data_IF_279344874009
#
_entry.id   IF_279344874009
#
_cell.length_a   1.000
_cell.length_b   1.000
_cell.length_c   1.000
_cell.angle_alpha   90.00
_cell.angle_beta   90.00
_cell.angle_gamma   90.00
#
_symmetry.space_group_name_H-M   'P 1'
#
loop_
_entity.id
_entity.type
_entity.pdbx_description
1 polymer ?
#
# COMPACT_ATOMS: atom_id res chain seq x y z
N UNK A 1 51.92 -27.63 36.11
CA UNK A 1 52.35 -26.63 34.97
C UNK A 1 51.60 -27.04 33.84
N UNK A 2 50.42 -25.86 33.42
CA UNK A 2 50.11 -25.97 32.22
C UNK A 2 49.39 -26.95 30.86
N UNK A 3 48.23 -26.92 30.36
CA UNK A 3 47.68 -25.96 30.11
C UNK A 3 46.67 -26.48 29.25
N UNK A 4 44.96 -26.01 29.74
CA UNK A 4 44.51 -26.18 28.84
C UNK A 4 44.34 -25.90 27.63
N UNK A 5 43.53 -26.84 26.59
CA UNK A 5 43.42 -26.65 25.54
C UNK A 5 41.50 -26.88 25.07
N UNK A 6 40.95 -26.25 25.94
CA UNK A 6 39.24 -27.01 24.96
C UNK A 6 39.23 -26.41 23.82
N UNK A 7 38.63 -27.04 22.61
CA UNK A 7 38.55 -27.42 21.63
C UNK A 7 37.26 -27.26 21.32
N UNK A 8 36.45 -25.66 21.08
CA UNK A 8 35.19 -25.37 21.15
C UNK A 8 35.07 -25.36 19.67
N UNK A 9 34.29 -26.95 19.18
CA UNK A 9 33.74 -26.79 17.87
C UNK A 9 32.61 -25.93 17.55
N UNK A 10 32.42 -25.07 17.06
CA UNK A 10 31.71 -24.23 16.31
C UNK A 10 30.58 -24.84 15.64
N UNK A 11 29.87 -25.39 16.12
CA UNK A 11 28.77 -25.66 14.87
C UNK A 11 27.91 -24.47 14.41
N UNK A 12 28.60 -24.33 13.07
CA UNK A 12 27.79 -23.23 11.86
C UNK A 12 26.38 -23.65 11.65
N UNK A 13 25.40 -23.13 12.62
CA UNK A 13 24.04 -23.35 12.59
C UNK A 13 24.33 -22.76 11.19
N UNK A 14 24.19 -23.57 9.77
CA UNK A 14 23.27 -23.67 8.67
C UNK A 14 21.69 -22.97 8.60
N UNK A 15 21.49 -21.48 8.81
CA UNK A 15 20.18 -21.66 8.64
C UNK A 15 19.70 -21.82 7.39
N UNK A 16 19.45 -23.08 7.27
CA UNK A 16 18.49 -23.67 5.84
C UNK A 16 17.41 -23.11 5.84
N UNK A 17 16.64 -22.84 4.42
CA UNK A 17 15.41 -22.81 4.08
C UNK A 17 14.50 -21.36 3.95
N UNK A 18 15.33 -21.02 2.71
CA UNK A 18 14.14 -20.62 2.01
C UNK A 18 12.86 -20.61 1.26
N UNK A 19 12.06 -21.20 2.30
CA UNK A 19 11.17 -21.96 1.12
C UNK A 19 10.37 -21.81 -0.66
N UNK A 20 9.95 -22.66 -0.92
CA UNK A 20 10.51 -22.43 -2.92
C UNK A 20 8.78 -21.97 -3.32
N UNK A 21 8.82 -21.06 -4.05
CA UNK A 21 8.49 -20.64 -5.21
C UNK A 21 9.20 -19.19 -5.75
N UNK A 22 9.52 -18.95 -6.42
CA UNK A 22 10.41 -18.01 -6.93
C UNK A 22 10.33 -17.60 -8.25
N UNK A 23 10.29 -16.83 -9.08
CA UNK A 23 10.64 -16.36 -10.56
C UNK A 23 12.20 -16.79 -10.34
N UNK A 24 13.67 -17.00 -11.03
CA UNK A 24 15.06 -17.52 -10.54
C UNK A 24 15.50 -16.22 -10.06
N UNK A 25 15.85 -16.10 -8.90
CA UNK A 25 16.76 -14.83 -8.30
C UNK A 25 17.93 -14.34 -9.03
N UNK A 26 18.24 -13.97 -9.61
CA UNK A 26 19.46 -13.52 -10.32
C UNK A 26 20.53 -14.33 -9.35
N UNK A 27 21.29 -15.39 -9.93
CA UNK A 27 22.51 -16.44 -9.48
C UNK A 27 23.57 -14.97 -8.82
N UNK A 28 24.05 -15.74 -7.85
CA UNK A 28 25.24 -14.75 -6.95
C UNK A 28 24.98 -14.37 -6.05
N UNK A 29 26.11 -13.97 -4.63
CA UNK A 29 26.02 -13.26 -2.80
C UNK A 29 25.39 -12.14 -3.70
N UNK A 30 24.81 -11.88 -2.33
CA UNK A 30 24.51 -9.95 -2.81
C UNK A 30 25.54 -9.39 -2.14
N UNK A 31 25.51 -8.01 -2.90
CA UNK A 31 26.10 -7.10 -1.89
C UNK A 31 26.61 -6.61 -0.79
N UNK A 32 24.84 -6.37 -0.65
CA UNK A 32 24.71 -6.13 0.96
C UNK A 32 23.16 -7.41 0.64
N UNK A 33 23.09 -8.06 2.15
CA UNK A 33 21.82 -9.05 2.84
C UNK A 33 21.68 -8.38 4.07
N UNK A 34 19.98 -7.99 4.46
CA UNK A 34 19.83 -7.66 5.75
C UNK A 34 18.52 -8.60 6.25
N UNK A 35 18.38 -8.42 7.74
CA UNK A 35 17.40 -9.30 8.40
C UNK A 35 16.00 -8.85 7.50
N UNK A 36 14.89 -9.67 7.27
CA UNK A 36 13.64 -9.17 6.60
C UNK A 36 13.29 -9.31 5.34
N UNK A 37 14.41 -9.87 4.58
CA UNK A 37 14.40 -10.03 2.58
C UNK A 37 14.61 -8.50 2.14
N UNK A 38 15.66 -7.63 2.70
CA UNK A 38 16.91 -7.06 1.83
C UNK A 38 17.84 -6.94 1.41
N UNK A 39 17.77 -7.40 0.17
CA UNK A 39 19.33 -7.60 -0.59
C UNK A 39 19.42 -6.55 -1.85
N UNK A 40 20.67 -6.34 -1.82
CA UNK A 40 20.91 -5.60 -2.72
C UNK A 40 22.00 -6.39 -3.87
N UNK A 41 22.11 -6.21 -5.20
CA UNK A 41 23.08 -6.55 -5.79
C UNK A 41 23.61 -5.53 -6.89
N UNK A 42 24.64 -6.62 -7.47
CA UNK A 42 25.65 -5.23 -8.12
C UNK A 42 25.39 -5.27 -9.41
N UNK A 43 24.05 -5.99 -10.19
CA UNK A 43 23.21 -5.10 -11.27
C UNK A 43 22.56 -4.14 -11.01
N UNK A 44 22.63 -3.03 -9.93
CA UNK A 44 22.32 -2.32 -9.81
C UNK A 44 20.84 -2.30 -9.08
N UNK A 45 20.33 -3.25 -8.50
CA UNK A 45 19.18 -3.89 -7.68
C UNK A 45 18.78 -4.09 -6.60
N UNK A 46 17.75 -3.33 -5.89
CA UNK A 46 17.62 -3.35 -4.51
C UNK A 46 16.21 -4.46 -4.51
N UNK A 47 16.05 -5.32 -4.39
CA UNK A 47 14.95 -6.27 -3.92
C UNK A 47 14.61 -6.23 -2.58
N UNK A 48 13.40 -5.81 -2.63
CA UNK A 48 12.25 -6.12 -1.20
C UNK A 48 11.28 -6.86 -1.23
N UNK A 49 11.29 -7.82 -0.18
CA UNK A 49 10.32 -9.43 0.13
C UNK A 49 9.32 -8.30 0.61
N UNK A 50 7.92 -8.89 0.09
CA UNK A 50 6.41 -8.48 0.52
C UNK A 50 5.76 -9.97 0.77
N UNK A 51 6.21 -10.67 1.77
CA UNK A 51 5.49 -12.00 2.14
C UNK A 51 4.55 -12.41 2.71
N UNK A 52 3.71 -12.95 2.81
CA UNK A 52 2.90 -13.23 3.80
C UNK A 52 3.12 -13.83 4.85
N UNK A 53 4.17 -14.02 5.79
CA UNK A 53 4.85 -14.84 6.78
C UNK A 53 5.06 -14.17 8.04
N UNK A 54 4.62 -14.65 9.22
CA UNK A 54 4.53 -14.00 10.49
C UNK A 54 5.55 -13.27 10.63
N UNK A 55 6.93 -14.04 10.43
CA UNK A 55 8.42 -13.33 10.64
C UNK A 55 8.65 -12.31 9.82
N UNK A 56 8.15 -12.19 8.97
CA UNK A 56 8.12 -11.24 7.22
C UNK A 56 8.08 -9.47 7.99
N UNK A 57 9.31 -9.14 8.15
CA UNK A 57 9.84 -7.49 8.41
C UNK A 57 10.88 -6.92 7.30
N UNK A 58 10.12 -5.69 7.04
CA UNK A 58 11.37 -5.14 5.93
C UNK A 58 11.96 -4.12 6.78
N UNK A 59 12.79 -3.97 7.75
CA UNK A 59 13.40 -3.59 8.20
C UNK A 59 14.85 -2.64 7.41
N UNK A 60 14.79 -1.00 7.41
CA UNK A 60 15.75 -0.36 7.19
C UNK A 60 16.52 0.34 8.20
N UNK A 61 17.25 -0.65 8.30
CA UNK A 61 18.66 0.02 9.78
C UNK A 61 19.60 0.93 9.10
N UNK A 62 19.84 1.76 9.52
CA UNK A 62 21.45 2.71 9.19
C UNK A 62 22.55 2.10 8.81
N UNK A 63 22.61 0.94 9.14
CA UNK A 63 23.83 -0.07 8.39
C UNK A 63 23.06 -0.59 6.81
N UNK A 64 21.43 -0.80 6.62
CA UNK A 64 21.60 -0.97 5.58
C UNK A 64 21.31 -0.46 4.49
N UNK A 65 20.76 1.31 4.81
CA UNK A 65 21.01 2.19 4.31
C UNK A 65 22.61 2.62 3.91
N UNK A 66 23.44 2.88 4.76
CA UNK A 66 24.95 2.64 4.13
C UNK A 66 25.20 1.61 3.02
N UNK A 67 25.28 0.76 3.33
CA UNK A 67 25.81 -0.74 2.70
C UNK A 67 25.18 -0.47 1.22
N UNK A 68 23.88 0.25 1.04
CA UNK A 68 23.17 0.47 -0.36
C UNK A 68 23.75 1.73 -0.77
N UNK A 69 23.93 2.69 0.13
CA UNK A 69 24.32 4.04 -0.42
C UNK A 69 26.03 4.14 -1.06
N UNK A 70 26.71 2.83 -0.46
CA UNK A 70 27.91 3.10 -0.72
C UNK A 70 28.09 2.52 -2.18
N UNK A 71 27.37 0.92 -2.46
CA UNK A 71 27.18 -0.04 -3.63
C UNK A 71 26.66 0.80 -4.15
N UNK A 72 25.23 1.06 -4.46
CA UNK A 72 24.64 1.38 -5.72
C UNK A 72 25.08 2.87 -6.29
N UNK A 73 25.07 2.84 -7.50
CA UNK A 73 25.07 3.67 -8.67
C UNK A 73 23.54 4.28 -8.68
N UNK A 74 23.06 5.45 -8.38
CA UNK A 74 22.42 6.63 -8.47
C UNK A 74 21.46 6.68 -9.92
N UNK A 75 20.48 6.56 -10.26
CA UNK A 75 19.40 6.01 -9.68
C UNK A 75 19.79 4.48 -9.99
N UNK A 76 18.98 3.67 -8.83
CA UNK A 76 19.21 2.07 -8.74
C UNK A 76 17.56 1.65 -9.26
N UNK A 77 17.74 0.62 -9.41
CA UNK A 77 16.53 -0.30 -9.85
C UNK A 77 15.93 -0.72 -7.95
N UNK A 78 14.98 -0.67 -7.70
CA UNK A 78 13.90 -1.23 -6.52
C UNK A 78 12.82 -2.23 -6.89
N UNK A 79 13.10 -3.53 -6.75
CA UNK A 79 11.95 -4.82 -6.70
C UNK A 79 11.15 -5.05 -5.95
N UNK A 80 9.83 -4.75 -5.58
CA UNK A 80 9.08 -5.35 -4.85
C UNK A 80 8.51 -6.92 -5.05
N UNK A 81 9.12 -7.71 -4.13
CA UNK A 81 8.96 -9.56 -4.58
C UNK A 81 7.06 -9.53 -3.96
N UNK A 82 6.47 -10.10 -4.75
CA UNK A 82 5.42 -10.93 -3.84
C UNK A 82 4.94 -12.34 -3.99
N UNK A 83 4.95 -12.92 -3.00
CA UNK A 83 4.77 -14.41 -3.19
C UNK A 83 3.11 -14.57 -3.81
N UNK A 84 2.52 -13.66 -3.83
CA UNK A 84 0.92 -13.57 -4.51
C UNK A 84 0.91 -13.01 -5.80
N UNK A 85 0.46 -13.00 -6.54
CA UNK A 85 -0.02 -12.46 -7.43
C UNK A 85 -0.68 -11.05 -7.36
N UNK A 86 -0.34 -10.18 -8.33
CA UNK A 86 -0.57 -8.74 -7.89
C UNK A 86 -2.41 -9.18 -8.49
N UNK A 87 -3.35 -8.31 -7.20
CA UNK A 87 -4.25 -8.39 -7.62
C UNK A 87 -4.75 -7.26 -8.17
N UNK A 88 -6.22 -7.11 -9.10
CA UNK A 88 -6.30 -5.88 -9.82
C UNK A 88 -6.43 -4.55 -8.46
N UNK A 89 -6.61 -4.32 -7.73
CA UNK A 89 -6.39 -2.88 -6.71
C UNK A 89 -5.37 -3.72 -5.45
N UNK A 90 -4.90 -2.99 -5.17
CA UNK A 90 -3.51 -3.60 -3.76
C UNK A 90 -3.01 -1.68 -3.41
N UNK A 91 -2.66 -1.92 -2.32
CA UNK A 91 -1.31 -0.64 -1.91
C UNK A 91 -0.03 -0.99 -1.94
N UNK A 92 0.91 -0.05 -1.77
CA UNK A 92 2.18 0.07 -1.46
C UNK A 92 2.46 0.68 -0.68
N UNK A 93 3.18 1.03 -0.13
CA UNK A 93 4.70 1.55 0.79
C UNK A 93 5.97 1.45 0.39
N UNK A 94 6.86 2.33 0.31
CA UNK A 94 8.68 1.99 -0.16
C UNK A 94 8.90 3.12 1.20
N UNK A 95 10.43 2.75 1.15
CA UNK A 95 11.67 3.36 2.36
C UNK A 95 12.25 4.54 1.80
N UNK A 96 11.78 4.46 0.17
CA UNK A 96 12.58 5.97 -0.39
C UNK A 96 11.53 6.40 -1.30
N UNK A 97 12.06 7.64 -2.11
CA UNK A 97 11.36 8.06 -2.94
C UNK A 97 11.40 7.44 -4.68
N UNK A 98 10.41 7.44 -5.42
CA UNK A 98 10.66 6.19 -6.36
C UNK A 98 9.60 7.10 -7.61
N UNK A 99 10.04 6.49 -8.81
CA UNK A 99 9.28 6.39 -10.10
C UNK A 99 8.98 5.13 -10.49
N UNK A 100 7.63 4.16 -10.53
CA UNK A 100 7.21 3.48 -10.95
C UNK A 100 8.05 3.20 -12.30
N UNK A 101 7.99 1.72 -12.82
CA UNK A 101 8.89 1.36 -14.50
C UNK A 101 7.88 0.61 -15.11
N UNK A 102 6.84 -0.01 -14.42
CA UNK A 102 6.00 -0.61 -14.87
C UNK A 102 4.46 -0.09 -15.80
N UNK A 103 4.33 -0.47 -16.28
CA UNK A 103 2.74 0.32 -17.63
C UNK A 103 1.97 -0.76 -17.07
N UNK A 104 2.18 -2.00 -16.32
CA UNK A 104 0.51 -2.69 -15.74
C UNK A 104 0.29 -1.57 -14.79
N UNK A 105 0.68 -0.78 -14.00
CA UNK A 105 0.38 -0.65 -12.34
C UNK A 105 -0.06 1.19 -12.38
N UNK A 106 -0.85 1.63 -11.99
CA UNK A 106 -1.25 3.17 -11.46
C UNK A 106 -1.30 2.96 -10.41
N UNK A 107 -0.29 4.26 -9.67
CA UNK A 107 -0.62 4.52 -7.96
C UNK A 107 -1.16 6.05 -8.27
N UNK A 108 -1.97 5.60 -6.57
CA UNK A 108 -3.29 7.06 -6.68
C UNK A 108 -2.70 7.33 -4.83
N UNK A 109 -2.94 8.77 -4.72
CA UNK A 109 -2.36 9.35 -3.40
C UNK A 109 -4.04 9.74 -3.06
N UNK A 110 -3.87 9.06 -1.70
CA UNK A 110 -5.17 9.34 -0.80
C UNK A 110 -5.43 11.18 -0.70
N UNK A 111 -6.44 11.63 -0.84
CA UNK A 111 -6.94 13.12 -1.05
C UNK A 111 -7.55 13.41 0.22
N UNK A 112 -8.90 12.37 0.18
CA UNK A 112 -10.10 12.85 1.25
C UNK A 112 -10.77 11.92 0.90
N UNK A 113 -12.04 11.72 2.98
CA UNK A 113 -12.67 10.83 2.86
C UNK A 113 -13.96 12.02 2.90
N UNK A 114 -15.22 11.95 2.40
CA UNK A 114 -16.33 12.45 2.71
C UNK A 114 -17.83 11.70 2.28
N UNK A 115 -18.79 12.34 2.18
CA UNK A 115 -19.64 11.88 1.50
C UNK A 115 -19.99 12.62 -0.13
N UNK A 116 -20.65 11.75 -0.72
CA UNK A 116 -21.62 12.11 -1.75
C UNK A 116 -22.63 13.32 -1.55
N UNK A 117 -23.19 13.71 -2.57
CA UNK A 117 -24.64 14.17 -2.04
C UNK A 117 -25.90 13.64 -2.23
N UNK A 118 -25.52 12.24 -2.20
CA UNK A 118 -26.70 11.50 -2.02
C UNK A 118 -26.58 10.58 -0.77
N UNK A 119 -25.45 11.50 0.50
CA UNK A 119 -25.05 10.80 1.61
C UNK A 119 -24.28 9.60 1.70
N UNK A 120 -23.65 8.89 0.96
CA UNK A 120 -22.83 7.79 0.44
C UNK A 120 -21.23 8.50 0.58
N UNK A 121 -20.86 7.47 1.54
CA UNK A 121 -19.42 7.86 1.84
C UNK A 121 -18.43 7.32 0.64
N UNK A 122 -17.56 8.38 0.32
CA UNK A 122 -16.53 8.32 -0.27
C UNK A 122 -15.78 8.73 -0.40
N UNK A 123 -14.39 7.63 -0.86
CA UNK A 123 -13.08 7.87 -0.90
C UNK A 123 -12.39 8.23 -1.79
N UNK A 124 -11.30 9.39 -1.99
CA UNK A 124 -11.36 10.16 -3.28
C UNK A 124 -9.48 9.87 -3.11
N UNK A 125 -8.99 9.50 -4.25
CA UNK A 125 -7.62 9.48 -4.76
C UNK A 125 -7.25 9.69 -5.67
N UNK A 126 -6.20 10.58 -5.96
CA UNK A 126 -5.32 10.99 -7.22
C UNK A 126 -4.59 10.29 -7.31
N UNK A 127 -4.30 10.64 -9.28
CA UNK A 127 -3.06 9.42 -9.50
C UNK A 127 -1.51 10.35 -9.44
N UNK A 128 -0.63 9.46 -9.19
CA UNK A 128 0.43 10.40 -8.73
C UNK A 128 1.63 10.42 -10.25
N UNK A 129 1.09 9.86 -11.01
CA UNK A 129 1.71 10.17 -12.16
C UNK A 129 2.90 9.13 -12.10
N UNK A 130 2.96 7.90 -11.21
CA UNK A 130 4.13 6.58 -11.22
C UNK A 130 5.00 7.36 -10.23
N UNK A 131 5.03 8.53 -9.39
CA UNK A 131 6.10 8.61 -8.55
C UNK A 131 5.34 8.64 -7.08
N UNK A 132 6.36 8.55 -6.08
CA UNK A 132 5.45 8.01 -4.39
C UNK A 132 6.79 8.83 -3.75
N UNK A 133 6.80 9.08 -2.41
CA UNK A 133 7.46 9.38 -1.55
C UNK A 133 8.06 8.57 -0.51
N UNK A 134 8.78 8.85 0.11
CA UNK A 134 9.30 7.80 1.06
C UNK A 134 8.35 7.48 2.32
N UNK A 135 8.03 6.28 2.99
CA UNK A 135 6.98 6.19 3.93
C UNK A 135 5.39 6.53 3.84
N UNK A 136 5.24 7.41 2.12
CA UNK A 136 4.12 7.55 2.03
C UNK A 136 3.22 6.43 1.17
N UNK A 137 1.91 5.76 2.48
CA UNK A 137 1.35 4.29 1.62
C UNK A 137 0.58 5.30 0.24
N UNK A 138 0.18 4.91 -0.57
CA UNK A 138 -0.67 4.57 -1.54
C UNK A 138 -1.22 3.26 -2.35
N UNK A 139 -2.57 4.15 -3.09
CA UNK A 139 -3.13 3.11 -3.50
C UNK A 139 -2.79 2.41 -4.99
N UNK A 140 -2.30 1.31 -5.20
CA UNK A 140 -2.07 0.71 -6.68
C UNK A 140 -2.92 -0.43 -7.62
N UNK A 141 -3.25 0.48 -8.54
CA UNK A 141 -4.35 -0.04 -9.17
C UNK A 141 -3.60 -0.98 -10.40
N UNK A 142 -3.83 -2.32 -10.30
CA UNK A 142 -2.87 -3.37 -11.94
C UNK A 142 -4.16 -3.63 -13.18
N UNK A 143 -3.74 -3.35 -14.31
CA UNK A 143 -4.51 -3.37 -15.23
C UNK A 143 -4.41 -5.16 -15.50
N UNK A 144 -5.09 -6.06 -15.01
CA UNK A 144 -4.90 -7.65 -15.12
C UNK A 144 -6.19 -7.79 -16.11
N UNK A 145 -6.41 -6.80 -16.90
CA UNK A 145 -7.63 -6.98 -18.02
C UNK A 145 -6.41 -7.22 -19.34
N UNK A 146 -4.83 -6.70 -19.18
CA UNK A 146 -4.14 -7.11 -20.31
C UNK A 146 -3.50 -8.14 -19.92
N UNK A 147 -3.39 -9.37 -20.32
CA UNK A 147 -2.79 -10.79 -20.43
C UNK A 147 -1.28 -10.44 -20.17
N UNK A 148 -0.19 -9.46 -20.75
CA UNK A 148 0.77 -8.96 -19.98
C UNK A 148 1.17 -8.65 -18.61
N UNK A 149 -0.33 -8.52 -17.97
CA UNK A 149 -0.16 -8.08 -16.41
C UNK A 149 -1.44 -8.58 -15.66
N UNK A 150 -2.01 -10.17 -16.16
CA UNK A 150 -2.39 -10.65 -15.63
C UNK A 150 -2.07 -11.53 -14.37
N UNK A 151 -0.54 -11.68 -13.86
CA UNK A 151 0.48 -12.51 -13.24
C UNK A 151 1.59 -12.01 -12.74
N UNK A 152 1.58 -10.69 -12.43
CA UNK A 152 2.91 -9.74 -12.02
C UNK A 152 2.92 -10.45 -10.56
N UNK A 153 3.92 -10.58 -10.19
CA UNK A 153 4.76 -10.85 -8.40
C UNK A 153 5.76 -9.91 -8.43
N UNK A 154 6.09 -8.98 -9.25
CA UNK A 154 7.67 -8.31 -8.95
C UNK A 154 6.90 -6.64 -9.57
N UNK A 155 7.37 -6.23 -9.05
CA UNK A 155 6.66 -4.56 -9.06
C UNK A 155 8.26 -3.94 -9.50
N UNK A 156 8.80 -3.50 -10.50
CA UNK A 156 9.68 -2.09 -10.46
C UNK A 156 9.73 -1.28 -10.52
N UNK A 157 11.05 -0.66 -9.42
CA UNK A 157 10.70 1.04 -9.74
C UNK A 157 11.98 1.79 -9.75
N UNK A 158 12.31 2.82 -10.05
CA UNK A 158 13.60 3.58 -10.16
C UNK A 158 13.77 4.47 -8.76
N UNK A 159 14.40 4.46 -8.24
CA UNK A 159 15.29 5.18 -6.93
C UNK A 159 15.58 6.97 -7.53
N UNK A 160 14.71 7.66 -6.62
CA UNK A 160 14.85 8.39 -6.48
C UNK A 160 15.80 9.51 -5.71
N UNK A 161 15.03 8.88 -4.29
CA UNK A 161 16.08 8.93 -3.06
C UNK A 161 17.51 8.08 -2.87
N UNK A 162 17.90 7.88 -1.99
CA UNK A 162 18.33 7.03 -0.34
C UNK A 162 17.28 6.62 0.06
N UNK A 163 17.41 5.08 0.50
CA UNK A 163 16.64 4.48 1.65
C UNK A 163 16.90 5.76 2.77
N UNK A 164 15.08 5.59 3.32
CA UNK A 164 15.22 6.39 4.58
C UNK A 164 14.98 5.70 5.86
N UNK A 165 16.02 5.79 6.49
CA UNK A 165 16.07 4.90 7.64
C UNK A 165 16.15 5.70 9.28
N UNK A 166 15.11 6.58 8.86
CA UNK A 166 14.61 7.59 9.87
C UNK A 166 13.81 6.43 11.05
N UNK A 167 14.16 6.79 12.05
CA UNK A 167 13.84 5.47 13.01
C UNK A 167 12.34 5.74 14.01
N UNK A 168 11.18 5.33 13.37
CA UNK A 168 10.10 5.15 13.42
C UNK A 168 9.68 3.58 14.44
N UNK A 169 9.65 3.93 15.83
CA UNK A 169 9.74 3.21 16.61
C UNK A 169 8.48 2.32 16.53
N UNK A 170 7.84 2.47 15.45
CA UNK A 170 6.21 1.83 14.83
C UNK A 170 7.14 1.26 13.33
N UNK A 171 6.80 0.07 13.12
CA UNK A 171 7.09 -0.32 11.55
C UNK A 171 5.31 0.08 11.24
N UNK A 172 4.44 0.97 11.08
CA UNK A 172 3.53 1.78 10.96
C UNK A 172 3.45 2.89 10.33
N UNK A 173 3.72 3.41 9.15
CA UNK A 173 3.70 4.68 8.54
C UNK A 173 2.13 5.09 8.25
N UNK A 174 1.94 6.47 8.11
CA UNK A 174 0.50 6.78 7.77
C UNK A 174 0.24 7.90 7.38
N UNK A 175 -0.82 8.15 6.51
CA UNK A 175 -1.16 9.56 5.64
C UNK A 175 -2.46 9.49 6.63
N UNK A 176 -3.20 10.39 7.21
CA UNK A 176 -4.09 10.74 7.90
C UNK A 176 -4.89 11.17 7.00
N UNK A 177 -6.05 11.31 6.29
CA UNK A 177 -6.96 11.78 5.63
C UNK A 177 -8.27 12.44 6.19
N UNK A 178 -8.35 13.67 5.45
CA UNK A 178 -9.43 14.72 5.66
C UNK A 178 -10.51 14.37 5.34
N UNK A 179 -11.55 13.95 6.40
CA UNK A 179 -12.54 14.20 6.24
C UNK A 179 -13.67 15.63 6.03
N UNK A 180 -14.20 15.64 5.11
CA UNK A 180 -15.35 16.75 4.88
C UNK A 180 -16.30 16.66 5.47
N UNK A 181 -16.61 15.69 6.03
CA UNK A 181 -17.68 15.63 6.80
C UNK A 181 -17.70 15.77 8.25
N UNK A 182 -16.88 15.05 8.98
CA UNK A 182 -16.71 15.26 10.07
C UNK A 182 -15.22 16.97 10.37
N UNK A 183 -14.79 17.40 9.29
CA UNK A 183 -14.16 18.24 9.53
C UNK A 183 -12.97 17.88 10.31
N UNK A 184 -12.45 16.71 10.50
CA UNK A 184 -11.42 15.74 10.85
C UNK A 184 -10.67 15.08 10.01
N UNK A 185 -9.34 14.52 10.45
CA UNK A 185 -8.58 13.21 9.86
C UNK A 185 -9.20 11.93 10.77
N UNK A 186 -10.35 11.93 10.78
CA UNK A 186 -10.61 10.01 11.49
C UNK A 186 -10.57 9.29 10.74
N UNK A 187 -9.93 8.93 9.42
CA UNK A 187 -9.56 8.18 8.80
C UNK A 187 -7.77 8.35 8.49
N UNK A 188 -7.03 6.93 8.89
CA UNK A 188 -5.43 7.00 7.78
C UNK A 188 -5.21 5.74 7.18
N UNK A 189 -4.76 6.07 5.67
CA UNK A 189 -3.96 4.67 5.14
C UNK A 189 -2.71 4.57 6.25
N UNK A 190 -2.76 3.56 6.28
CA UNK A 190 -1.32 3.12 7.19
C UNK A 190 -0.64 1.72 6.41
N UNK A 191 0.85 1.58 6.44
CA UNK A 191 1.65 1.19 5.61
C UNK A 191 2.17 1.06 6.87
N UNK A 192 2.78 -0.43 6.66
CA UNK A 192 3.51 -1.42 7.37
C UNK A 192 4.76 -2.31 6.96
N UNK A 193 5.93 -1.54 7.40
CA UNK A 193 7.17 -2.76 7.04
C UNK A 193 7.07 -4.00 7.82
N UNK A 194 5.94 -4.52 8.36
CA UNK A 194 6.09 -5.53 8.94
C UNK A 194 4.73 -6.55 9.16
N UNK A 195 4.65 -7.80 8.39
CA UNK A 195 4.12 -8.71 9.20
C UNK A 195 2.91 -8.36 10.10
N UNK A 196 1.41 -7.92 9.85
CA UNK A 196 0.46 -7.93 11.03
C UNK A 196 -0.68 -8.85 10.26
N UNK A 197 -0.67 -9.54 11.57
CA UNK A 197 -2.29 -10.43 11.74
C UNK A 197 -3.35 -9.73 12.74
N UNK A 198 -4.12 -9.87 12.29
CA UNK A 198 -5.32 -9.31 12.82
C UNK A 198 -6.20 -10.91 13.68
N UNK A 199 -5.73 -11.37 15.07
CA UNK A 199 -6.09 -12.34 15.25
C UNK A 199 -7.74 -11.54 16.26
N UNK A 200 -8.34 -12.78 17.35
CA UNK A 200 -9.84 -12.34 17.36
C UNK A 200 -9.03 -11.82 19.02
N UNK A 201 -9.99 -10.64 18.79
CA UNK A 201 -9.95 -9.59 19.93
C UNK A 201 -9.03 -8.52 19.77
N UNK A 202 -8.43 -9.02 18.42
CA UNK A 202 -7.42 -7.48 18.30
C UNK A 202 -8.22 -5.95 18.38
N UNK A 203 -7.91 -4.93 19.21
CA UNK A 203 -8.28 -3.95 19.04
C UNK A 203 -8.46 -3.07 17.62
N UNK A 204 -8.30 -3.17 16.60
CA UNK A 204 -8.49 -2.92 15.41
C UNK A 204 -9.25 -3.31 14.68
N UNK A 205 -9.44 -4.66 15.04
CA UNK A 205 -11.43 -5.42 14.47
C UNK A 205 -12.09 -4.73 14.60
N UNK A 206 -12.67 -4.32 13.44
CA UNK A 206 -14.28 -3.57 13.28
C UNK A 206 -13.54 -2.17 12.38
N UNK A 207 -12.54 -1.58 12.76
CA UNK A 207 -12.07 -0.46 12.25
C UNK A 207 -10.94 -0.22 11.14
N UNK A 208 -10.43 -1.57 11.11
CA UNK A 208 -9.70 -1.62 9.71
C UNK A 208 -10.19 -2.45 8.07
N UNK A 209 -9.44 -1.46 7.06
CA UNK A 209 -9.93 -2.43 6.13
C UNK A 209 -9.09 -2.93 4.88
N UNK A 210 -8.57 -3.43 3.58
CA UNK A 210 -7.81 -3.78 2.97
C UNK A 210 -7.97 -4.67 1.90
N UNK A 211 -7.46 -4.72 0.96
CA UNK A 211 -7.74 -5.42 -0.03
C UNK A 211 -7.50 -6.76 -0.30
N UNK A 212 -8.21 -7.74 -0.23
CA UNK A 212 -8.20 -9.13 0.17
C UNK A 212 -6.67 -9.30 -1.34
N UNK A 213 -5.99 -10.04 -0.70
CA UNK A 213 -4.83 -10.86 -1.60
C UNK A 213 -5.29 -12.39 -2.67
N UNK A 214 -6.22 -12.76 -2.01
CA UNK A 214 -6.54 -13.99 -2.69
C UNK A 214 -8.16 -14.45 -2.17
N UNK A 215 -8.44 -15.37 -3.67
CA UNK A 215 -9.95 -15.54 -2.91
C UNK A 215 -10.26 -16.43 -1.74
N UNK A 216 -11.37 -16.38 -0.76
CA UNK A 216 -11.08 -17.24 0.84
C UNK A 216 -12.72 -16.88 0.48
N UNK A 217 -13.36 -17.97 0.59
CA UNK A 217 -14.84 -18.28 0.49
C UNK A 217 -15.27 -17.45 -0.26
N UNK A 218 -16.55 -16.54 0.37
CA UNK A 218 -17.06 -15.26 -0.98
C UNK A 218 -16.20 -13.75 -1.34
N UNK A 219 -15.17 -13.93 -0.52
CA UNK A 219 -14.48 -12.60 -0.56
C UNK A 219 -13.39 -13.17 -1.94
N UNK A 220 -13.52 -12.53 -3.19
CA UNK A 220 -12.24 -12.16 -3.95
C UNK A 220 -11.19 -11.35 -3.95
N UNK A 221 -9.91 -11.76 -4.89
CA UNK A 221 -8.97 -10.90 -4.36
C UNK A 221 -8.94 -9.87 -5.12
N UNK A 222 -8.43 -8.77 -4.63
CA UNK A 222 -8.63 -7.29 -4.92
C UNK A 222 -9.76 -6.62 -4.64
N UNK A 223 -10.38 -7.04 -3.93
CA UNK A 223 -11.95 -7.14 -2.86
C UNK A 223 -11.48 -6.03 -1.58
N UNK A 224 -12.08 -4.93 -1.54
CA UNK A 224 -11.72 -4.01 -0.48
C UNK A 224 -12.79 -4.83 0.74
N UNK A 225 -12.03 -5.10 2.05
CA UNK A 225 -12.94 -6.01 3.15
C UNK A 225 -12.60 -5.35 4.34
N UNK A 226 -13.78 -5.02 5.10
CA UNK A 226 -13.81 -5.11 6.46
C UNK A 226 -12.44 -6.37 7.01
N UNK A 227 -11.08 -5.69 7.66
CA UNK A 227 -10.66 -6.85 8.48
C UNK A 227 -11.31 -7.94 9.03
N UNK A 228 -11.45 -9.16 9.27
CA UNK A 228 -11.92 -10.24 10.69
C UNK A 228 -10.73 -10.30 10.84
N UNK A 229 -11.35 -11.52 11.61
CA UNK A 229 -10.03 -11.96 12.73
C UNK A 229 -9.37 -13.26 11.53
N UNK A 230 -8.28 -13.61 11.98
CA UNK A 230 -7.14 -14.07 11.16
C UNK A 230 -6.63 -13.64 9.47
N UNK A 231 -7.27 -12.46 9.18
CA UNK A 231 -6.82 -11.28 8.47
C UNK A 231 -5.59 -11.13 8.66
N UNK A 232 -4.83 -11.21 7.29
CA UNK A 232 -3.94 -10.73 7.78
C UNK A 232 -2.92 -9.11 6.31
N UNK A 233 -1.84 -8.55 6.64
CA UNK A 233 -1.08 -7.95 5.70
C UNK A 233 0.52 -8.12 5.48
N UNK A 234 0.98 -8.24 4.33
CA UNK A 234 2.58 -8.48 4.85
C UNK A 234 3.44 -6.77 4.22
N UNK A 235 4.94 -7.53 4.75
CA UNK A 235 5.17 -5.65 4.53
C UNK A 235 4.89 -5.15 3.30
N UNK A 236 5.75 -3.81 3.20
CA UNK A 236 5.04 -2.95 1.92
C UNK A 236 4.08 -2.73 1.54
N UNK A 237 3.07 -3.24 2.31
CA UNK A 237 1.65 -2.77 2.00
C UNK A 237 0.85 -1.83 2.92
N UNK A 238 -0.42 -1.46 2.74
CA UNK A 238 -1.20 -0.33 3.56
C UNK A 238 -2.57 -0.99 3.71
N UNK A 239 -3.18 -0.61 4.60
CA UNK A 239 -4.73 -0.79 5.18
C UNK A 239 -5.16 0.53 5.76
N UNK A 240 -6.50 0.68 5.32
CA UNK A 240 -7.13 1.95 5.90
C UNK A 240 -7.86 1.88 7.30
N UNK A 241 -8.00 2.64 8.43
CA UNK A 241 -7.82 2.37 9.59
C UNK A 241 -8.84 3.60 9.92
N UNK A 242 -10.23 3.38 10.74
CA UNK A 242 -11.16 4.38 11.04
C UNK A 242 -10.09 4.51 12.61
N UNK A 243 -9.71 6.03 12.86
CA UNK A 243 -9.24 6.75 13.98
C UNK A 243 -10.23 7.05 14.98
N UNK A 244 -11.25 7.23 14.41
CA UNK A 244 -12.25 8.00 15.27
C UNK A 244 -12.27 9.28 15.44
N UNK A 245 -13.74 9.99 15.62
CA UNK A 245 -13.08 11.45 16.10
C UNK A 245 -12.94 11.77 17.69
N UNK A 246 -11.94 12.51 17.79
CA UNK A 246 -11.57 12.54 19.17
C UNK A 246 -12.50 14.07 19.59
N UNK A 247 -13.84 13.44 20.05
CA UNK A 247 -14.36 14.28 20.88
C UNK A 247 -14.06 13.86 21.83
N UNK A 248 -13.77 14.70 22.94
CA UNK A 248 -14.05 14.41 24.45
C UNK A 248 -15.10 14.29 25.03
N UNK A 249 -15.93 14.38 24.46
CA UNK A 249 -18.13 14.23 24.71
C UNK A 249 -17.88 12.69 25.14
N UNK A 250 -18.16 12.06 26.64
CA UNK A 250 -19.31 11.16 27.25
C UNK A 250 -20.04 11.18 26.47
N UNK A 251 -20.64 9.71 25.98
CA UNK A 251 -21.48 9.31 25.87
C UNK A 251 -22.27 10.15 24.31
N UNK A 252 -21.45 9.40 23.22
CA UNK A 252 -21.66 9.21 22.13
C UNK A 252 -21.63 7.55 21.38
N UNK A 253 -22.47 7.30 20.95
CA UNK A 253 -22.86 5.62 20.62
C UNK A 253 -21.58 5.68 19.77
N UNK A 254 -20.57 4.22 19.64
CA UNK A 254 -19.78 4.33 18.44
C UNK A 254 -20.60 4.70 17.19
N UNK A 255 -19.94 5.59 16.37
CA UNK A 255 -20.53 5.76 15.01
C UNK A 255 -20.54 3.99 13.94
N UNK A 256 -21.77 3.95 13.86
CA UNK A 256 -21.58 3.09 12.77
C UNK A 256 -21.04 3.04 11.19
N UNK A 257 -20.37 2.33 11.42
CA UNK A 257 -18.78 2.59 10.37
C UNK A 257 -19.88 1.84 9.16
N UNK A 258 -19.78 3.03 7.71
CA UNK A 258 -21.00 2.39 6.68
C UNK A 258 -20.51 1.40 6.32
N UNK A 259 -21.69 0.62 5.49
CA UNK A 259 -21.78 -0.77 5.25
C UNK A 259 -20.81 -0.50 3.54
N UNK A 260 -20.83 0.47 2.80
CA UNK A 260 -20.38 0.87 1.51
C UNK A 260 -19.54 2.53 1.46
N UNK A 261 -18.16 1.76 0.70
CA UNK A 261 -17.65 3.58 0.37
C UNK A 261 -17.35 3.42 -1.13
N UNK A 262 -17.74 4.40 -2.04
CA UNK A 262 -17.47 4.79 -2.82
C UNK A 262 -16.03 5.13 -3.18
N UNK A 263 -15.17 4.95 -4.01
CA UNK A 263 -13.68 5.06 -4.59
C UNK A 263 -13.22 5.63 -5.67
N UNK A 264 -13.46 6.90 -5.49
CA UNK A 264 -13.46 8.05 -6.91
C UNK A 264 -11.73 8.03 -7.28
N UNK A 265 -11.22 7.62 -8.22
CA UNK A 265 -9.73 7.63 -9.05
C UNK A 265 -9.44 8.69 -9.66
N UNK A 266 -8.94 9.94 -9.70
CA UNK A 266 -8.95 10.85 -10.37
C UNK A 266 -7.56 10.42 -11.45
N UNK A 267 -7.86 10.37 -12.62
CA UNK A 267 -6.52 10.15 -13.71
C UNK A 267 -6.58 11.84 -13.91
N UNK A 268 -5.16 12.13 -14.35
CA UNK A 268 -4.36 13.03 -14.21
C UNK A 268 -4.53 13.62 -15.81
N UNK A 269 -4.53 14.80 -16.12
CA UNK A 269 -4.82 15.82 -17.03
C UNK A 269 -6.27 15.27 -18.07
N UNK A 270 -7.01 15.27 -17.95
CA UNK A 270 -8.54 15.12 -19.00
C UNK A 270 -9.88 14.47 -17.77
N UNK A 271 -9.97 14.83 -16.73
CA UNK A 271 -10.89 15.03 -15.59
C UNK A 271 -11.79 13.09 -16.23
N UNK A 272 -11.28 11.88 -16.50
CA UNK A 272 -11.59 10.98 -16.53
C UNK A 272 -11.86 10.24 -15.14
N UNK A 273 -12.83 10.43 -14.38
CA UNK A 273 -13.14 9.56 -13.23
C UNK A 273 -13.41 8.16 -13.35
N UNK A 274 -12.44 7.69 -12.70
CA UNK A 274 -13.12 5.91 -12.57
C UNK A 274 -13.86 5.46 -10.99
N UNK A 275 -14.98 5.57 -10.88
CA UNK A 275 -15.57 5.27 -10.00
C UNK A 275 -15.64 4.20 -10.01
N UNK A 276 -15.18 3.13 -8.53
CA UNK A 276 -15.43 1.54 -8.00
C UNK A 276 -15.87 1.99 -6.76
N UNK A 277 -17.56 1.08 -6.70
CA UNK A 277 -18.23 1.09 -5.57
C UNK A 277 -18.01 -0.15 -4.63
N UNK A 278 -17.49 0.04 -3.23
CA UNK A 278 -17.21 -0.64 -2.58
C UNK A 278 -18.15 -1.20 -1.32
N UNK A 279 -18.19 -2.41 -1.46
CA UNK A 279 -19.43 -2.88 -0.35
C UNK A 279 -18.13 -3.42 0.68
N UNK A 280 -18.68 -2.57 1.87
CA UNK A 280 -17.69 -2.95 3.13
C UNK A 280 -17.85 -4.23 3.49
N UNK A 281 -19.56 -4.55 3.65
CA UNK A 281 -20.02 -5.68 3.91
C UNK A 281 -19.94 -6.99 3.29
N UNK A 282 -19.81 -6.80 2.38
CA UNK A 282 -19.66 -8.14 1.28
C UNK A 282 -18.36 -8.25 0.48
N UNK A 283 -17.68 -7.01 0.78
CA UNK A 283 -16.54 -6.92 -0.06
C UNK A 283 -16.88 -6.32 -2.00
N UNK A 284 -17.77 -6.56 -2.05
CA UNK A 284 -17.89 -6.61 -4.11
C UNK A 284 -17.72 -5.32 -3.91
N UNK A 285 -17.00 -5.03 -5.25
CA UNK A 285 -17.14 -4.63 -6.27
C UNK A 285 -17.50 -4.20 -7.70
N UNK A 286 -18.48 -2.86 -7.51
CA UNK A 286 -19.02 -2.53 -8.85
C UNK A 286 -18.32 -1.40 -9.52
N UNK A 287 -17.40 -1.88 -10.73
CA UNK A 287 -17.41 -0.58 -11.83
C UNK A 287 -18.75 0.05 -11.76
N UNK A 288 -18.77 1.48 -11.68
CA UNK A 288 -19.91 1.91 -11.52
C UNK A 288 -19.79 2.57 -13.10
N UNK A 289 -20.77 2.27 -13.79
CA UNK A 289 -20.75 2.45 -15.63
C UNK A 289 -21.56 3.95 -15.61
N UNK A 290 -20.77 4.68 -16.17
CA UNK A 290 -20.85 6.40 -16.08
C UNK A 290 -19.41 7.08 -16.20
N UNK A 291 -19.81 8.41 -16.99
CA UNK A 291 -18.87 9.45 -16.26
C UNK A 291 -19.09 10.02 -15.04
N UNK A 292 -18.35 10.51 -14.12
CA UNK A 292 -18.81 11.08 -12.71
C UNK A 292 -18.24 12.94 -12.66
N UNK A 293 -18.39 13.67 -12.18
CA UNK A 293 -17.95 14.23 -11.48
C UNK A 293 -17.09 13.98 -10.53
N UNK A 294 -16.17 14.95 -10.10
CA UNK A 294 -15.35 14.79 -8.56
C UNK A 294 -15.70 14.33 -7.76
N UNK A 295 -17.31 15.00 -7.41
CA UNK A 295 -18.17 14.57 -5.82
C UNK A 295 -18.67 13.77 -6.25
N UNK A 296 -18.32 12.25 -7.27
CA UNK A 296 -19.27 11.20 -7.48
C UNK A 296 -20.56 11.07 -8.03
N UNK A 297 -20.87 12.62 -9.04
CA UNK A 297 -22.19 12.51 -9.19
C UNK A 297 -22.24 11.66 -11.06
N UNK A 298 -22.75 11.35 -11.80
CA UNK A 298 -23.27 10.84 -12.39
C UNK A 298 -23.37 11.60 -13.55
N UNK A 299 -22.90 11.81 -14.79
CA UNK A 299 -22.96 12.86 -15.85
C UNK A 299 -23.85 12.18 -17.12
N UNK A 300 -24.52 12.83 -17.87
CA UNK A 300 -25.26 12.31 -18.25
C UNK A 300 -24.58 11.88 -19.91
N UNK A 301 -23.34 12.29 -20.00
CA UNK A 301 -22.36 12.10 -21.17
C UNK A 301 -21.16 12.58 -20.82
N UNK A 302 -20.00 11.90 -21.48
CA UNK A 302 -19.02 11.81 -21.64
C UNK A 302 -18.19 13.77 -21.47
N UNK A 303 -17.41 14.10 -20.50
CA UNK A 303 -17.31 15.58 -20.54
C UNK A 303 -16.45 16.19 -21.88
N UNK A 304 -17.14 17.10 -22.12
CA UNK A 304 -16.52 17.41 -24.02
C UNK A 304 -15.52 18.94 -23.53
N UNK A 305 -15.45 19.19 -22.60
CA UNK A 305 -14.79 20.88 -21.91
C UNK A 305 -13.47 19.88 -21.18
N UNK A 306 -12.21 19.50 -21.51
CA UNK A 306 -11.25 19.30 -20.98
C UNK A 306 -10.73 20.63 -20.37
N UNK A 307 -11.78 21.26 -19.40
CA UNK A 307 -11.26 22.55 -18.51
C UNK A 307 -11.90 22.64 -17.15
N UNK A 308 -10.88 22.30 -16.40
CA UNK A 308 -10.69 22.87 -15.34
C UNK A 308 -12.46 23.68 -14.71
N UNK A 309 -13.03 22.90 -13.72
CA UNK A 309 -13.79 23.97 -12.55
C UNK A 309 -13.33 24.03 -11.35
N UNK A 310 -12.31 24.26 -11.26
CA UNK A 310 -12.18 25.30 -9.78
C UNK A 310 -13.14 26.18 -9.61
N UNK A 311 -13.61 25.88 -8.21
CA UNK A 311 -14.60 26.54 -7.89
C UNK A 311 -14.49 28.19 -7.78
N UNK A 312 -16.08 28.80 -8.32
CA UNK A 312 -16.30 30.11 -8.07
C UNK A 312 -16.13 30.86 -6.95
N UNK A 313 -15.15 31.49 -6.71
CA UNK A 313 -14.54 32.42 -6.36
C UNK A 313 -14.94 34.02 -7.14
N UNK A 314 -16.10 34.47 -6.19
CA UNK A 314 -17.17 35.79 -6.99
C UNK A 314 -15.87 36.98 -6.55
N UNK A 315 -15.51 37.34 -7.90
CA UNK A 315 -15.10 38.73 -8.66
C UNK A 315 -16.19 39.27 -9.05
N UNK A 316 -16.68 40.16 -7.84
CA UNK A 316 -17.28 41.22 -7.86
C UNK A 316 -17.05 42.38 -8.73
N UNK A 317 -17.38 42.64 -9.95
CA UNK A 317 -17.19 43.89 -10.50
C UNK A 317 -16.74 45.17 -9.67
#
# INVERSE_FOLDING_TARGET
MNKNILTTLSAALVFGLVSAAWAERPTGTPDCEFDGGVFYKSNNTLYLESFNKDSATVEITSYAKECVSTNAKKPYNVVVERNTKLAANSTIVLPLDYSLKSDCVKLYEPVQMGKDKSGKWNFTAKNSKGTGNAKKPMLMIADTEKEACSDIKEITFTSQTDLDDTPRQHLITNVQIYNSESGQSDWSLEGTYSYIQWEEYHPDLGTVYGYAAKDKGEVKAGQFVKVGSGASVAPLRAYLKYMGTKSLAKSASPAELPETIDVLLIDGEGGTTRMVRWNMATGEITKVNGWYDLNGRKLNGKPENKGMFVGKKTIQK
#
